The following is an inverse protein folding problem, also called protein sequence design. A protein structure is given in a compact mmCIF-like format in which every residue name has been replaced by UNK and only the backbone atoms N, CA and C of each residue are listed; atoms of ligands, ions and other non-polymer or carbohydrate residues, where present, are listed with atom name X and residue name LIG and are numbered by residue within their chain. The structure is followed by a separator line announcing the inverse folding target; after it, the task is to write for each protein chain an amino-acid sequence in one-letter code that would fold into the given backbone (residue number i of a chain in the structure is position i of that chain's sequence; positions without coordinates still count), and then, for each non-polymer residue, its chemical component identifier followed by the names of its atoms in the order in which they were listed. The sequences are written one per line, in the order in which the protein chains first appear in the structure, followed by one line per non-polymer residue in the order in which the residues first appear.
data_IF_658454098665
#
_entry.id   IF_658454098665
#
_cell.length_a   1.000
_cell.length_b   1.000
_cell.length_c   1.000
_cell.angle_alpha   90.00
_cell.angle_beta   90.00
_cell.angle_gamma   90.00
#
_symmetry.space_group_name_H-M   'P 1'
#
loop_
_entity.id
_entity.type
_entity.pdbx_description
1 polymer ?
#
# COMPACT_ATOMS: atom_id res chain seq x y z
N UNK A 1 -1.70 20.98 41.94
CA UNK A 1 -0.89 20.04 41.60
C UNK A 1 -1.10 18.44 40.76
N UNK A 2 -1.04 17.72 39.70
CA UNK A 2 -1.10 16.74 39.88
C UNK A 2 -2.64 16.42 38.89
N UNK A 3 -2.41 16.41 37.46
CA UNK A 3 -2.92 15.75 36.36
C UNK A 3 -2.27 14.70 36.08
N UNK A 4 -0.94 14.01 37.08
CA UNK A 4 -0.47 12.93 36.07
C UNK A 4 -0.99 11.33 36.47
N UNK A 5 -1.71 11.02 35.37
CA UNK A 5 -1.87 9.70 35.66
C UNK A 5 -3.24 9.80 34.48
N UNK A 6 -3.18 9.47 32.93
CA UNK A 6 -3.22 9.31 31.54
C UNK A 6 -2.58 8.29 31.50
N UNK A 7 -2.82 7.06 31.28
CA UNK A 7 -2.37 5.82 30.75
C UNK A 7 -2.51 6.11 28.99
N UNK A 8 -1.58 5.38 28.03
CA UNK A 8 -1.80 5.45 26.90
C UNK A 8 -3.10 5.37 25.99
N UNK A 9 -3.30 7.10 25.21
CA UNK A 9 -4.38 7.19 25.27
C UNK A 9 -4.95 6.20 23.65
N UNK A 10 -6.00 5.38 24.13
CA UNK A 10 -7.20 4.39 23.35
C UNK A 10 -7.21 4.89 22.18
N UNK A 11 -7.12 6.33 21.62
CA UNK A 11 -7.12 6.78 20.41
C UNK A 11 -6.14 6.23 19.35
N UNK A 12 -4.74 6.21 20.52
CA UNK A 12 -3.76 6.08 19.78
C UNK A 12 -4.04 4.50 19.01
N UNK A 13 -4.06 3.36 20.11
CA UNK A 13 -4.51 1.85 19.92
C UNK A 13 -5.19 1.70 19.04
N UNK A 14 -6.59 2.51 18.31
CA UNK A 14 -7.24 2.34 17.63
C UNK A 14 -6.77 2.60 15.77
N UNK A 15 -6.49 3.80 16.22
CA UNK A 15 -5.78 3.95 14.86
C UNK A 15 -4.14 3.72 14.40
N UNK A 16 -3.49 2.80 15.46
CA UNK A 16 -2.78 1.82 14.75
C UNK A 16 -2.82 0.00 14.40
N UNK A 17 -3.84 -0.06 14.90
CA UNK A 17 -4.80 -1.26 14.60
C UNK A 17 -5.86 -1.25 13.24
N UNK A 18 -6.07 -0.07 13.54
CA UNK A 18 -6.38 0.30 11.61
C UNK A 18 -5.00 0.50 10.35
N UNK A 19 -4.31 0.88 10.88
CA UNK A 19 -3.17 1.20 9.65
C UNK A 19 -2.93 -0.36 9.70
N UNK A 20 -2.45 -0.83 11.02
CA UNK A 20 -2.16 -3.01 10.67
C UNK A 20 -2.62 -3.49 9.44
N UNK A 21 -3.76 -3.55 10.02
CA UNK A 21 -5.44 -3.92 9.16
C UNK A 21 -5.50 -3.82 7.91
N UNK A 22 -5.15 -2.62 7.47
CA UNK A 22 -5.55 -1.78 6.25
C UNK A 22 -4.14 -2.52 4.89
N UNK A 23 -3.02 -1.99 6.21
CA UNK A 23 -1.82 -2.07 5.54
C UNK A 23 -1.77 -4.15 4.80
N UNK A 24 -1.68 -4.91 5.76
CA UNK A 24 -1.74 -5.80 5.90
C UNK A 24 -2.72 -6.17 4.48
N UNK A 25 -4.10 -5.68 4.34
CA UNK A 25 -4.81 -5.93 2.87
C UNK A 25 -4.50 -5.86 1.40
N UNK A 26 -3.52 -4.60 2.39
CA UNK A 26 -3.03 -3.88 0.39
C UNK A 26 -2.32 -4.81 0.13
N UNK A 27 -1.23 -5.40 1.26
CA UNK A 27 0.45 -6.04 1.25
C UNK A 27 -0.20 -7.58 0.60
N UNK A 28 -1.45 -8.19 0.85
CA UNK A 28 -1.93 -9.07 0.71
C UNK A 28 -2.13 -9.42 -0.80
N UNK A 29 -3.04 -8.34 -1.07
CA UNK A 29 -3.48 -7.96 -2.83
C UNK A 29 -2.72 -7.80 -3.48
N UNK A 30 -1.52 -6.95 -3.28
CA UNK A 30 -0.33 -7.03 -4.13
C UNK A 30 0.20 -8.40 -4.10
N UNK A 31 0.36 -9.12 -3.51
CA UNK A 31 0.81 -10.15 -3.44
C UNK A 31 0.18 -11.52 -4.25
N UNK A 32 -1.05 -11.42 -4.65
CA UNK A 32 -2.09 -11.88 -5.32
C UNK A 32 -1.70 -11.51 -6.93
N UNK A 33 -0.89 -10.40 -6.93
CA UNK A 33 -0.31 -9.87 -8.55
C UNK A 33 1.18 -9.89 -8.72
N UNK A 34 1.89 -10.67 -7.72
CA UNK A 34 3.17 -10.93 -7.87
C UNK A 34 3.29 -12.16 -8.51
N UNK A 35 2.74 -13.09 -9.47
CA UNK A 35 3.13 -13.92 -10.20
C UNK A 35 2.90 -13.24 -11.46
N UNK A 36 2.36 -12.24 -11.67
CA UNK A 36 2.04 -11.57 -12.90
C UNK A 36 3.31 -10.32 -13.34
N UNK A 37 3.57 -9.77 -12.10
CA UNK A 37 4.98 -9.07 -11.75
C UNK A 37 6.47 -9.74 -12.02
N UNK A 38 6.26 -10.68 -11.32
CA UNK A 38 7.58 -12.23 -11.76
C UNK A 38 7.87 -12.09 -13.40
N UNK A 39 6.71 -12.27 -14.09
CA UNK A 39 6.55 -12.75 -15.32
C UNK A 39 7.25 -11.85 -16.03
N UNK A 40 6.45 -10.80 -16.18
CA UNK A 40 6.83 -9.02 -16.66
C UNK A 40 8.35 -8.48 -16.07
N UNK A 41 9.03 -8.37 -15.12
CA UNK A 41 9.92 -7.90 -14.88
C UNK A 41 11.35 -8.63 -15.36
N UNK A 42 11.21 -9.61 -15.96
CA UNK A 42 12.13 -10.51 -16.62
C UNK A 42 11.81 -10.82 -18.29
N UNK A 43 11.01 -9.55 -18.96
CA UNK A 43 10.45 -9.85 -19.84
C UNK A 43 11.96 -8.45 -20.85
N UNK A 44 12.36 -8.21 -21.52
CA UNK A 44 12.97 -6.95 -22.31
C UNK A 44 11.69 -5.80 -22.16
N UNK A 45 12.47 -4.45 -21.69
CA UNK A 45 11.44 -3.53 -22.11
C UNK A 45 11.05 -3.01 -23.48
N UNK A 46 11.38 -3.74 -24.58
CA UNK A 46 11.11 -3.30 -26.06
C UNK A 46 10.13 -4.84 -25.91
N UNK A 47 9.98 -5.77 -25.34
CA UNK A 47 9.34 -6.85 -25.70
C UNK A 47 7.81 -6.67 -24.97
N UNK A 48 7.77 -5.34 -24.12
CA UNK A 48 6.40 -5.27 -23.17
C UNK A 48 5.44 -4.39 -24.18
N UNK A 49 4.02 -4.45 -24.10
CA UNK A 49 3.57 -3.59 -24.68
C UNK A 49 3.04 -2.15 -23.56
N UNK A 50 1.88 -1.76 -23.67
CA UNK A 50 1.61 -0.55 -23.17
C UNK A 50 1.15 -0.95 -21.83
N UNK A 51 0.23 -2.18 -21.51
CA UNK A 51 -0.61 -2.33 -20.15
C UNK A 51 0.56 -2.48 -19.33
N UNK A 52 1.51 -4.09 -20.02
CA UNK A 52 2.33 -4.60 -19.16
C UNK A 52 3.67 -3.21 -18.62
N UNK A 53 3.57 -2.35 -19.08
CA UNK A 53 4.62 -1.03 -18.76
C UNK A 53 3.79 -0.56 -17.68
N UNK A 54 2.74 0.06 -18.29
CA UNK A 54 2.11 0.57 -17.39
C UNK A 54 1.58 -0.10 -15.44
N UNK A 55 1.66 -1.68 -16.04
CA UNK A 55 1.66 -2.56 -14.67
C UNK A 55 2.76 -2.63 -13.68
N UNK A 56 3.83 -3.03 -14.29
CA UNK A 56 5.31 -2.24 -13.78
C UNK A 56 5.14 -0.84 -12.79
N UNK A 57 4.83 0.15 -13.79
CA UNK A 57 5.04 1.65 -13.35
C UNK A 57 4.30 1.56 -12.06
N UNK A 58 2.82 1.16 -12.10
CA UNK A 58 1.56 1.12 -11.00
C UNK A 58 2.61 0.27 -9.96
N UNK A 59 2.64 -0.94 -9.87
CA UNK A 59 3.38 -1.90 -9.15
C UNK A 59 4.32 -1.42 -8.71
N UNK A 60 5.66 -0.99 -8.94
CA UNK A 60 6.65 0.36 -7.91
C UNK A 60 5.99 1.70 -7.54
N UNK A 61 4.98 2.05 -7.98
CA UNK A 61 4.02 3.03 -6.99
C UNK A 61 3.50 2.21 -5.96
N UNK A 62 3.18 1.25 -5.99
CA UNK A 62 2.06 0.72 -4.81
C UNK A 62 3.21 -0.04 -3.58
N UNK A 63 4.58 -0.41 -4.10
CA UNK A 63 5.78 -0.72 -3.19
C UNK A 63 5.92 0.57 -2.22
N UNK A 64 6.25 1.37 -3.19
CA UNK A 64 6.52 2.79 -2.86
C UNK A 64 6.08 3.06 -1.25
N UNK A 65 4.59 3.57 -1.87
CA UNK A 65 3.29 3.71 -1.09
C UNK A 65 3.20 2.93 0.17
N UNK A 66 3.34 1.65 -0.04
CA UNK A 66 3.07 0.73 0.94
C UNK A 66 4.24 1.26 1.98
N UNK A 67 5.64 1.01 1.73
CA UNK A 67 6.61 1.47 2.87
C UNK A 67 6.18 2.83 3.33
N UNK A 68 5.72 4.13 2.72
CA UNK A 68 5.55 4.75 3.51
C UNK A 68 4.32 4.64 4.43
N UNK A 69 2.91 3.67 4.05
CA UNK A 69 1.64 3.56 5.02
C UNK A 69 2.83 2.82 5.88
N UNK A 70 3.31 2.05 6.16
CA UNK A 70 3.95 1.37 7.33
C UNK A 70 5.37 2.13 8.27
N UNK A 71 5.51 3.07 7.35
CA UNK A 71 6.41 3.88 8.66
C UNK A 71 6.46 5.23 9.88
N UNK A 72 4.56 4.30 9.52
CA UNK A 72 4.02 5.12 11.31
C UNK A 72 3.91 6.52 11.11
N UNK A 73 4.67 7.46 9.88
CA UNK A 73 4.95 8.76 10.10
C UNK A 73 3.70 9.65 9.08
N UNK A 74 2.84 9.02 8.96
CA UNK A 74 1.62 9.70 8.77
C UNK A 74 0.57 10.10 9.56
N UNK A 75 -0.21 11.11 9.56
CA UNK A 75 -1.60 11.37 10.16
C UNK A 75 -2.61 10.97 9.68
N UNK A 76 -3.51 10.39 10.70
CA UNK A 76 -4.50 9.76 10.04
C UNK A 76 -4.94 9.79 8.77
N UNK A 77 -5.59 10.94 8.82
CA UNK A 77 -6.08 11.36 7.20
C UNK A 77 -4.87 11.20 5.74
N UNK A 78 -3.79 11.23 6.23
CA UNK A 78 -2.81 11.08 5.37
C UNK A 78 -2.98 9.75 4.74
N UNK A 79 -2.47 8.88 6.10
CA UNK A 79 -3.06 7.18 5.67
C UNK A 79 -3.95 6.82 5.43
N UNK A 80 -5.36 7.36 5.56
CA UNK A 80 -6.56 7.15 4.96
C UNK A 80 -6.57 7.45 3.45
N UNK A 81 -5.87 8.42 2.80
CA UNK A 81 -5.38 9.15 1.74
C UNK A 81 -4.93 8.45 0.73
N UNK A 82 -3.48 7.82 1.95
CA UNK A 82 -2.51 7.12 0.60
C UNK A 82 -3.30 5.79 0.73
N UNK A 83 -3.49 5.30 1.62
CA UNK A 83 -4.65 3.64 1.57
C UNK A 83 -5.37 3.31 0.38
N UNK A 84 -6.32 4.65 0.06
CA UNK A 84 -7.47 4.44 -0.94
C UNK A 84 -6.75 4.71 -2.78
N UNK A 85 -5.76 5.58 -2.69
CA UNK A 85 -4.85 5.61 -3.53
C UNK A 85 -4.14 4.23 -3.80
N UNK A 86 -3.35 3.80 -3.43
CA UNK A 86 -2.87 2.44 -3.67
C UNK A 86 -3.89 1.37 -3.31
N UNK A 87 -5.37 1.69 -2.92
CA UNK A 87 -6.22 0.21 -3.47
C UNK A 87 -7.05 0.71 -5.03
N UNK A 88 -7.19 2.03 -5.23
CA UNK A 88 -7.22 2.21 -6.43
C UNK A 88 -6.00 2.03 -7.82
N UNK A 89 -4.78 1.78 -7.22
CA UNK A 89 -3.74 1.40 -8.25
C UNK A 89 -3.51 0.26 -8.44
N UNK A 90 -3.95 -0.91 -6.89
CA UNK A 90 -3.73 -2.53 -7.19
C UNK A 90 -5.18 -2.80 -7.69
N UNK A 91 -6.60 -2.03 -8.18
CA UNK A 91 -7.19 -2.35 -8.88
C UNK A 91 -7.16 -2.09 -10.49
N UNK A 92 -6.54 -1.30 -10.71
CA UNK A 92 -5.98 -1.08 -12.04
C UNK A 92 -5.21 -1.56 -12.40
N UNK A 93 -4.45 -2.54 -11.24
CA UNK A 93 -3.39 -3.47 -11.39
C UNK A 93 -3.98 -4.38 -11.69
N UNK A 94 -5.31 -5.15 -11.12
CA UNK A 94 -5.87 -6.02 -11.58
C UNK A 94 -6.90 -6.50 -12.58
N UNK A 95 -6.81 -5.16 -13.17
CA UNK A 95 -7.34 -4.56 -14.76
C UNK A 95 -6.50 -5.36 -15.75
N UNK A 96 -5.30 -5.13 -15.91
CA UNK A 96 -4.13 -5.00 -16.64
C UNK A 96 -3.91 -6.42 -16.26
N UNK A 97 -4.13 -7.02 -15.30
CA UNK A 97 -3.86 -8.81 -15.69
C UNK A 97 -4.91 -9.63 -16.09
#
# INVERSE_FOLDING_TARGET
MDCNEFGPCAAGDAAEGFRTRIVQVLEDTLHELDEHYQRLKDLPEERRDEDERLFLTLHAGVVADLVVLNSGKLRYHQQYELSRSVQERLLEMGLLY
#
